data_IF_684838210956
#
_entry.id   IF_684838210956
#
_cell.length_a   1.000
_cell.length_b   1.000
_cell.length_c   1.000
_cell.angle_alpha   90.00
_cell.angle_beta   90.00
_cell.angle_gamma   90.00
#
_symmetry.space_group_name_H-M   'P 1'
#
loop_
_entity.id
_entity.type
_entity.pdbx_description
1 polymer ?
#
# COMPACT_ATOMS: atom_id res chain seq x y z
N UNK A 1 -7.66 48.83 -0.72
CA UNK A 1 -7.24 49.04 0.81
C UNK A 1 -8.55 48.08 2.03
N UNK A 2 -8.53 46.85 0.94
CA UNK A 2 -9.18 45.63 1.87
C UNK A 2 -8.44 44.45 2.13
N UNK A 3 -7.59 44.28 1.14
CA UNK A 3 -6.31 43.19 1.86
C UNK A 3 -5.62 43.35 3.28
N UNK A 4 -5.58 44.40 3.81
CA UNK A 4 -4.74 44.56 5.08
C UNK A 4 -5.75 44.45 6.21
N UNK A 5 -7.25 44.20 5.99
CA UNK A 5 -7.95 43.71 7.42
C UNK A 5 -8.00 41.80 7.42
N UNK A 6 -7.46 41.39 6.42
CA UNK A 6 -7.66 39.88 6.29
C UNK A 6 -6.28 39.17 6.69
N UNK A 7 -5.13 40.14 6.41
CA UNK A 7 -3.99 39.51 7.23
C UNK A 7 -3.94 38.94 7.90
N UNK A 8 -4.36 39.12 8.91
CA UNK A 8 -4.19 37.69 10.41
C UNK A 8 -4.65 36.76 10.12
N UNK A 9 -5.83 36.44 9.48
CA UNK A 9 -6.64 35.11 8.95
C UNK A 9 -6.25 34.79 7.97
N UNK A 10 -5.24 35.20 7.07
CA UNK A 10 -4.08 35.30 5.95
C UNK A 10 -3.00 33.99 6.13
N UNK A 11 -2.36 34.86 6.75
CA UNK A 11 -1.50 34.34 7.69
C UNK A 11 -1.05 33.20 8.95
N UNK A 12 -2.75 33.27 9.20
CA UNK A 12 -3.04 32.38 10.45
C UNK A 12 -3.12 31.14 9.53
N UNK A 13 -4.20 30.72 8.76
CA UNK A 13 -3.90 29.66 7.37
C UNK A 13 -3.09 29.63 6.90
N UNK A 14 -2.12 30.24 6.41
CA UNK A 14 -0.74 29.90 6.16
C UNK A 14 -0.56 28.97 7.02
N UNK A 15 0.05 29.53 7.99
CA UNK A 15 0.82 28.74 9.01
C UNK A 15 -0.01 27.19 9.73
N UNK A 16 -1.13 27.23 9.75
CA UNK A 16 -2.12 25.99 9.43
C UNK A 16 -2.01 25.19 8.51
N UNK A 17 -1.68 25.74 7.29
CA UNK A 17 -1.63 25.02 6.13
C UNK A 17 0.19 24.32 5.62
N UNK A 18 0.92 25.36 6.04
CA UNK A 18 2.45 24.59 6.37
C UNK A 18 2.41 24.04 7.24
N UNK A 19 2.03 23.98 8.53
CA UNK A 19 1.93 22.93 10.09
C UNK A 19 1.20 21.56 8.84
N UNK A 20 0.55 21.49 8.34
CA UNK A 20 -0.53 20.11 8.06
C UNK A 20 0.64 19.74 6.60
N UNK A 21 0.87 20.85 6.20
CA UNK A 21 1.95 19.67 5.13
C UNK A 21 3.01 19.18 5.41
N UNK A 22 4.13 19.68 5.86
CA UNK A 22 5.09 19.18 7.10
C UNK A 22 4.73 17.47 7.33
N UNK A 23 3.59 17.77 8.44
CA UNK A 23 3.01 16.65 9.35
C UNK A 23 2.81 15.35 7.76
N UNK A 24 2.23 15.74 6.71
CA UNK A 24 1.63 15.43 5.77
C UNK A 24 3.08 14.43 5.00
N UNK A 25 4.00 15.54 4.73
CA UNK A 25 5.56 15.02 4.02
C UNK A 25 5.72 14.11 4.83
N UNK A 26 6.06 14.59 6.13
CA UNK A 26 6.89 13.19 7.54
C UNK A 26 5.77 12.06 7.41
N UNK A 27 4.80 11.63 7.09
CA UNK A 27 3.90 10.63 7.54
C UNK A 27 3.96 10.05 5.48
N UNK A 28 4.47 10.95 4.56
CA UNK A 28 4.68 10.20 3.47
C UNK A 28 5.74 9.81 2.91
N UNK A 29 7.03 10.10 3.78
CA UNK A 29 8.50 9.52 3.60
C UNK A 29 8.22 8.02 4.93
N UNK A 30 8.19 8.41 5.70
CA UNK A 30 7.62 7.11 6.26
C UNK A 30 7.45 5.79 5.87
N UNK A 31 5.92 5.99 5.15
CA UNK A 31 5.50 5.53 4.28
C UNK A 31 6.35 5.09 3.20
N UNK A 32 7.19 5.80 2.55
CA UNK A 32 7.71 5.67 1.72
C UNK A 32 9.37 4.36 2.07
N UNK A 33 9.43 4.61 3.18
CA UNK A 33 10.30 3.66 4.16
C UNK A 33 10.38 2.50 4.04
N UNK A 34 8.77 2.57 4.73
CA UNK A 34 8.07 1.06 4.73
C UNK A 34 7.51 0.82 3.64
N UNK A 35 7.48 0.68 2.77
CA UNK A 35 7.27 0.31 1.39
C UNK A 35 8.39 -0.42 0.54
N UNK A 36 9.79 0.66 0.67
CA UNK A 36 11.06 -0.11 0.22
C UNK A 36 11.23 -1.52 1.02
N UNK A 37 11.04 -1.40 2.19
CA UNK A 37 11.38 -2.88 3.21
C UNK A 37 10.47 -4.01 2.99
N UNK A 38 9.19 -3.39 2.63
CA UNK A 38 8.42 -4.25 1.90
C UNK A 38 8.58 -5.11 0.77
N UNK A 39 9.35 -4.49 0.03
CA UNK A 39 9.54 -4.51 -1.59
C UNK A 39 10.50 -5.02 -1.35
N UNK A 40 11.93 -4.91 -0.73
CA UNK A 40 13.29 -5.55 -0.29
C UNK A 40 12.83 -7.32 0.49
N UNK A 41 12.20 -7.62 1.20
CA UNK A 41 11.30 -8.80 1.60
C UNK A 41 10.59 -9.79 0.41
N UNK A 42 9.96 -8.86 -0.05
CA UNK A 42 9.48 -9.66 -0.93
C UNK A 42 10.36 -9.67 -2.26
N UNK A 43 11.38 -9.26 -2.70
CA UNK A 43 12.52 -9.35 -3.48
C UNK A 43 13.30 -10.63 -3.07
N UNK A 44 13.42 -11.11 -1.52
CA UNK A 44 13.88 -11.79 -0.86
C UNK A 44 13.08 -13.28 -0.94
N UNK A 45 11.90 -13.41 -0.59
CA UNK A 45 11.22 -14.38 -0.78
C UNK A 45 10.49 -14.57 -2.10
N UNK A 46 10.91 -14.18 -3.14
CA UNK A 46 10.67 -14.34 -4.20
C UNK A 46 12.13 -15.16 -4.94
N UNK A 47 13.15 -14.67 -4.25
CA UNK A 47 14.40 -15.09 -4.58
C UNK A 47 14.75 -14.56 -6.15
N UNK A 48 15.98 -14.69 -6.72
CA UNK A 48 16.54 -14.31 -7.67
C UNK A 48 15.71 -15.01 -9.48
N UNK A 49 14.75 -15.60 -9.19
CA UNK A 49 13.65 -16.13 -9.42
C UNK A 49 13.21 -14.73 -10.69
N UNK A 50 13.50 -14.64 -12.31
CA UNK A 50 12.91 -13.50 -12.94
C UNK A 50 11.18 -13.79 -12.71
N UNK A 51 10.46 -12.76 -12.39
CA UNK A 51 9.20 -12.78 -11.93
C UNK A 51 8.75 -12.98 -13.79
N UNK A 52 7.93 -14.52 -14.17
CA UNK A 52 7.16 -14.34 -15.90
C UNK A 52 6.47 -13.70 -15.90
N UNK A 53 6.89 -12.85 -16.83
CA UNK A 53 6.28 -11.44 -17.89
C UNK A 53 6.55 -10.08 -17.25
N UNK A 54 8.24 -10.26 -16.57
CA UNK A 54 8.66 -8.72 -16.50
C UNK A 54 9.00 -8.36 -18.19
N UNK A 55 8.14 -7.85 -18.71
CA UNK A 55 7.81 -7.25 -20.13
C UNK A 55 9.70 -6.98 -20.48
N UNK A 56 10.01 -7.72 -20.77
CA UNK A 56 11.21 -7.60 -21.87
C UNK A 56 11.45 -9.09 -23.12
N UNK A 57 10.61 -10.31 -22.47
CA UNK A 57 10.27 -11.16 -23.16
C UNK A 57 9.24 -11.02 -24.27
N UNK A 58 8.52 -10.06 -24.37
CA UNK A 58 7.26 -9.88 -25.32
C UNK A 58 7.41 -9.26 -26.75
N UNK A 59 8.52 -8.86 -26.72
CA UNK A 59 8.70 -7.92 -28.41
C UNK A 59 9.72 -9.30 -29.06
N UNK A 60 9.25 -10.79 -28.74
CA UNK A 60 9.59 -11.49 -30.28
C UNK A 60 8.29 -11.27 -30.82
N UNK A 61 8.73 -10.05 -31.76
CA UNK A 61 7.22 -10.18 -33.15
C UNK A 61 7.59 -11.79 -33.83
N UNK A 62 6.64 -12.26 -33.25
CA UNK A 62 6.74 -14.01 -34.14
C UNK A 62 5.39 -13.58 -35.34
N UNK A 63 6.39 -13.22 -36.04
CA UNK A 63 5.90 -13.24 -37.99
C UNK A 63 4.95 -14.62 -38.48
N UNK A 64 3.75 -14.35 -38.43
CA UNK A 64 3.29 -15.92 -38.97
C UNK A 64 3.46 -15.21 -40.71
N UNK A 65 3.98 -16.39 -41.05
CA UNK A 65 4.60 -17.17 -42.64
C UNK A 65 3.40 -17.33 -43.04
N UNK A 66 2.81 -16.79 -44.34
CA UNK A 66 2.07 -17.62 -45.04
C UNK A 66 2.61 -17.67 -46.20
N UNK A 67 2.12 -19.40 -47.14
CA UNK A 67 3.07 -19.80 -48.18
C UNK A 67 1.63 -20.28 -48.80
N UNK A 68 1.54 -19.50 -50.03
CA UNK A 68 0.28 -19.96 -50.96
C UNK A 68 0.72 -20.52 -52.14
N UNK A 69 0.35 -21.99 -52.28
CA UNK A 69 0.45 -22.93 -53.05
C UNK A 69 -0.38 -23.21 -54.43
N UNK A 70 -0.47 -23.86 -55.33
CA UNK A 70 -1.19 -24.07 -56.17
C UNK A 70 -2.57 -24.52 -56.20
N UNK A 71 -3.01 -25.22 -55.16
CA UNK A 71 -4.11 -26.18 -54.46
C UNK A 71 -4.01 -25.64 -53.25
N UNK A 72 -3.49 -25.03 -52.63
CA UNK A 72 -3.57 -24.40 -51.61
C UNK A 72 -3.05 -23.45 -50.84
N UNK A 73 -3.22 -23.24 -49.51
CA UNK A 73 -2.58 -21.93 -48.49
C UNK A 73 -2.16 -22.59 -47.51
N UNK A 74 -0.56 -22.56 -47.37
CA UNK A 74 -0.23 -22.97 -45.70
C UNK A 74 0.17 -21.80 -44.78
N UNK A 75 -0.47 -21.78 -43.40
CA UNK A 75 0.25 -20.76 -43.19
C UNK A 75 0.82 -21.24 -41.61
N UNK A 76 1.96 -20.74 -41.67
CA UNK A 76 2.78 -21.31 -40.36
C UNK A 76 3.06 -20.32 -39.37
N UNK A 77 2.42 -20.32 -38.16
CA UNK A 77 2.35 -19.91 -36.68
C UNK A 77 3.64 -20.99 -35.78
N UNK A 78 4.36 -20.54 -34.81
CA UNK A 78 5.26 -20.44 -33.71
C UNK A 78 4.05 -20.70 -32.39
N UNK A 79 3.73 -21.99 -31.69
CA UNK A 79 2.86 -21.70 -30.76
C UNK A 79 4.12 -21.98 -29.52
N UNK A 80 3.53 -20.75 -28.63
CA UNK A 80 4.25 -21.42 -27.54
C UNK A 80 3.50 -22.04 -26.55
N UNK A 81 4.33 -22.63 -25.35
CA UNK A 81 3.67 -24.25 -24.78
C UNK A 81 2.64 -23.50 -24.35
N UNK A 82 2.63 -22.57 -23.76
CA UNK A 82 1.35 -22.19 -23.10
C UNK A 82 -0.04 -21.39 -23.94
N UNK A 83 0.15 -21.68 -24.84
CA UNK A 83 -0.88 -21.41 -25.98
C UNK A 83 -1.46 -23.12 -26.29
N UNK A 84 -0.83 -23.60 -25.98
CA UNK A 84 -0.86 -25.20 -26.35
C UNK A 84 -1.48 -25.49 -25.40
N UNK A 85 -0.99 -25.07 -23.74
CA UNK A 85 -1.80 -25.82 -22.45
C UNK A 85 -2.49 -24.51 -22.19
N UNK A 86 -3.37 -24.36 -22.53
CA UNK A 86 -3.91 -23.12 -21.97
C UNK A 86 -4.20 -23.03 -20.59
N UNK A 87 -3.43 -21.88 -19.81
CA UNK A 87 -3.20 -21.47 -18.67
C UNK A 87 -3.48 -22.87 -17.27
N UNK A 88 -2.85 -24.09 -17.60
CA UNK A 88 -2.49 -25.03 -16.76
C UNK A 88 -1.65 -25.08 -15.85
N UNK A 89 -1.45 -23.90 -14.74
CA UNK A 89 -0.57 -24.02 -13.75
C UNK A 89 -1.21 -24.72 -12.37
N UNK A 90 -0.84 -26.10 -12.40
CA UNK A 90 -1.04 -27.25 -11.19
C UNK A 90 0.48 -27.14 -10.53
N UNK A 91 0.83 -26.97 -9.23
CA UNK A 91 1.43 -26.71 -8.18
C UNK A 91 3.02 -27.44 -8.48
N UNK A 92 4.36 -26.98 -8.73
CA UNK A 92 5.47 -28.00 -8.78
C UNK A 92 5.42 -27.96 -6.83
N UNK A 93 5.31 -29.15 -6.45
CA UNK A 93 5.82 -29.79 -5.09
C UNK A 93 6.81 -30.86 -5.77
N UNK A 94 7.79 -30.50 -5.80
CA UNK A 94 8.89 -31.07 -6.04
C UNK A 94 9.39 -31.36 -4.38
N UNK A 95 8.86 -32.51 -3.66
CA UNK A 95 9.77 -33.22 -2.97
C UNK A 95 11.04 -33.74 -2.69
N UNK A 96 12.29 -33.03 -3.05
CA UNK A 96 13.64 -33.85 -3.22
C UNK A 96 13.94 -34.17 -1.90
N UNK A 97 14.01 -35.66 -1.91
CA UNK A 97 14.38 -36.35 -0.64
C UNK A 97 15.71 -37.27 -0.75
N UNK A 98 16.77 -35.79 -0.43
CA UNK A 98 17.80 -35.67 -0.15
C UNK A 98 17.89 -35.32 2.06
N UNK A 99 18.35 -36.41 2.74
CA UNK A 99 18.56 -36.57 4.11
C UNK A 99 19.42 -35.26 4.84
N UNK A 100 20.38 -34.78 3.83
CA UNK A 100 21.33 -33.67 4.01
C UNK A 100 20.57 -32.80 3.72
N UNK A 101 19.87 -32.09 3.42
CA UNK A 101 19.17 -31.22 3.11
C UNK A 101 17.49 -30.56 3.67
N UNK A 102 17.49 -31.56 5.05
CA UNK A 102 16.46 -31.34 5.82
C UNK A 102 16.80 -30.00 6.66
N UNK A 103 18.47 -30.16 7.38
CA UNK A 103 18.28 -28.95 8.15
C UNK A 103 18.64 -27.80 7.27
N UNK A 104 19.08 -27.80 5.86
CA UNK A 104 19.06 -26.44 5.42
C UNK A 104 17.37 -25.76 4.54
N UNK A 105 16.88 -26.96 4.64
CA UNK A 105 15.06 -26.58 4.12
C UNK A 105 14.04 -26.64 5.39
N UNK A 106 14.79 -26.55 7.02
CA UNK A 106 13.89 -25.90 7.79
C UNK A 106 14.29 -24.94 8.24
N UNK A 107 15.72 -24.48 7.94
CA UNK A 107 16.56 -23.31 7.96
C UNK A 107 15.40 -22.30 7.28
N UNK A 108 15.29 -22.60 5.51
CA UNK A 108 15.20 -21.34 5.05
C UNK A 108 13.39 -21.48 5.00
N UNK A 109 13.13 -22.76 5.71
CA UNK A 109 11.03 -22.60 5.94
C UNK A 109 11.44 -21.75 7.41
N UNK A 110 12.03 -21.68 8.19
CA UNK A 110 12.09 -20.74 9.26
C UNK A 110 12.09 -19.15 8.84
N UNK A 111 13.15 -19.07 8.07
CA UNK A 111 13.41 -17.64 7.35
C UNK A 111 12.70 -16.92 6.64
N UNK A 112 11.82 -17.81 5.83
CA UNK A 112 10.70 -17.73 5.13
C UNK A 112 9.20 -17.14 6.06
N UNK A 113 9.24 -17.78 7.51
CA UNK A 113 8.28 -17.52 8.22
C UNK A 113 8.41 -16.16 8.70
N UNK A 114 9.29 -16.11 9.16
CA UNK A 114 9.74 -15.05 9.92
C UNK A 114 9.81 -13.37 9.04
N UNK A 115 10.31 -13.80 7.54
CA UNK A 115 9.97 -12.65 6.60
C UNK A 115 8.32 -12.45 6.21
N UNK A 116 7.50 -13.76 6.32
CA UNK A 116 5.95 -13.25 6.86
C UNK A 116 5.74 -12.80 7.38
N UNK A 117 5.87 -12.90 8.84
CA UNK A 117 5.40 -12.39 10.01
C UNK A 117 6.18 -10.69 10.23
N UNK A 118 7.32 -10.65 9.40
CA UNK A 118 7.62 -9.13 9.07
C UNK A 118 6.93 -8.35 8.21
N UNK A 119 6.61 -8.86 6.91
CA UNK A 119 5.31 -8.33 6.41
C UNK A 119 3.99 -7.96 6.79
N UNK A 120 3.58 -8.67 7.71
CA UNK A 120 2.15 -8.92 8.31
C UNK A 120 2.50 -7.39 9.20
N UNK A 121 3.34 -7.36 10.27
CA UNK A 121 4.50 -6.19 11.30
C UNK A 121 4.33 -4.71 10.08
N UNK A 122 4.65 -4.85 8.87
CA UNK A 122 5.30 -3.41 7.60
C UNK A 122 3.51 -3.51 7.01
N UNK A 123 2.93 -4.35 7.27
CA UNK A 123 1.38 -3.96 6.67
C UNK A 123 0.65 -3.13 7.97
N UNK A 124 1.11 -3.44 8.87
CA UNK A 124 0.00 -2.85 10.17
C UNK A 124 0.27 -1.41 10.30
N UNK A 125 2.31 -1.31 10.54
CA UNK A 125 2.96 0.42 10.68
C UNK A 125 2.11 0.89 9.87
N UNK A 126 2.19 0.58 8.48
CA UNK A 126 1.66 1.36 7.14
C UNK A 126 0.52 2.19 8.06
N UNK A 127 -0.52 0.50 7.90
CA UNK A 127 -2.09 1.42 8.70
C UNK A 127 -1.58 2.28 9.88
N UNK A 128 -1.03 2.22 10.72
CA UNK A 128 -0.58 3.22 12.03
C UNK A 128 -0.43 4.69 11.44
N UNK A 129 0.52 4.17 10.51
CA UNK A 129 1.09 5.89 10.44
C UNK A 129 -0.09 6.92 9.40
N UNK A 130 -0.83 5.94 8.79
CA UNK A 130 -1.98 6.35 8.52
C UNK A 130 -3.15 7.28 9.52
N UNK A 131 -3.40 6.40 10.16
CA UNK A 131 -4.37 6.71 11.29
C UNK A 131 -3.71 7.53 12.21
N UNK A 132 -2.55 7.70 12.42
CA UNK A 132 -1.57 9.08 13.50
C UNK A 132 -1.93 9.78 12.80
N UNK A 133 -1.44 10.24 11.31
CA UNK A 133 -1.98 11.39 10.53
C UNK A 133 -3.25 11.72 10.92
N UNK A 134 -4.09 11.37 10.55
CA UNK A 134 -5.53 11.65 10.73
C UNK A 134 -6.33 11.66 11.65
N UNK A 135 -5.66 11.73 12.83
CA UNK A 135 -5.92 11.81 14.45
C UNK A 135 -5.17 13.39 14.72
N UNK A 136 -3.49 13.35 14.07
CA UNK A 136 -2.86 14.31 14.39
C UNK A 136 -3.83 15.42 13.46
N UNK A 137 -4.12 15.68 11.90
CA UNK A 137 -4.57 16.54 11.70
C UNK A 137 -5.86 16.99 12.42
N UNK A 138 -6.98 15.94 13.17
CA UNK A 138 -8.28 16.34 13.43
C UNK A 138 -8.02 16.76 15.16
N UNK A 139 -7.19 16.54 15.84
CA UNK A 139 -7.28 16.98 17.12
C UNK A 139 -7.55 17.65 17.69
N UNK A 140 -7.49 19.08 16.95
CA UNK A 140 -8.01 20.43 17.52
C UNK A 140 -9.69 20.15 17.00
N UNK A 141 -10.07 19.99 15.98
CA UNK A 141 -11.56 20.09 15.59
C UNK A 141 -12.02 18.65 17.25
N UNK A 142 -11.79 18.00 17.09
CA UNK A 142 -11.74 17.02 18.22
C UNK A 142 -12.20 17.69 19.50
N UNK A 143 -11.35 18.11 19.93
CA UNK A 143 -11.07 18.78 21.32
C UNK A 143 -11.77 20.30 21.20
N UNK A 144 -11.60 20.75 20.50
CA UNK A 144 -12.59 22.04 20.25
C UNK A 144 -14.26 21.48 20.01
N UNK A 145 -14.40 20.31 19.75
CA UNK A 145 -15.88 19.62 19.66
C UNK A 145 -16.55 19.47 21.27
N UNK A 146 -15.44 18.76 21.52
CA UNK A 146 -15.97 18.28 23.29
C UNK A 146 -15.64 19.63 24.17
N UNK A 147 -15.03 20.47 23.80
CA UNK A 147 -15.12 22.04 24.46
C UNK A 147 -16.53 22.58 24.10
N UNK A 148 -17.05 22.49 23.52
CA UNK A 148 -17.93 22.96 22.67
C UNK A 148 -19.32 22.39 23.23
N UNK A 149 -19.53 21.06 23.66
CA UNK A 149 -20.50 20.08 23.99
C UNK A 149 -20.42 20.21 25.32
N UNK A 150 -19.21 20.92 26.35
CA UNK A 150 -19.56 20.49 27.79
C UNK A 150 -19.80 22.06 27.99
N UNK A 151 -19.44 23.24 27.28
CA UNK A 151 -19.99 24.41 27.84
C UNK A 151 -21.84 24.83 27.26
N UNK A 152 -22.16 23.76 26.41
CA UNK A 152 -23.49 23.64 25.91
C UNK A 152 -24.14 22.92 26.98
N UNK A 153 -23.68 21.80 27.76
CA UNK A 153 -24.29 21.30 29.21
C UNK A 153 -24.30 22.25 30.20
N UNK A 154 -23.00 22.88 30.55
CA UNK A 154 -23.31 23.80 31.35
C UNK A 154 -24.00 24.82 31.75
N UNK A 155 -24.43 25.56 30.23
CA UNK A 155 -25.06 26.12 30.29
C UNK A 155 -26.27 26.00 30.31
N UNK A 156 -26.60 24.81 29.45
CA UNK A 156 -28.30 24.26 29.99
C UNK A 156 -28.87 24.26 31.19
N UNK A 157 -27.54 23.76 32.12
CA UNK A 157 -28.13 23.36 33.71
C UNK A 157 -28.08 24.94 34.75
N UNK A 158 -27.04 25.89 33.93
CA UNK A 158 -27.58 26.79 34.45
C UNK A 158 -28.78 27.74 34.35
N UNK A 159 -29.37 27.32 32.78
CA UNK A 159 -30.66 28.13 32.37
C UNK A 159 -31.81 27.24 33.34
N UNK A 160 -31.97 26.23 33.38
CA UNK A 160 -32.84 25.12 34.31
C UNK A 160 -32.68 25.56 35.76
N UNK A 161 -31.61 25.90 36.38
CA UNK A 161 -31.62 26.17 37.83
C UNK A 161 -32.07 27.62 37.88
N UNK A 162 -32.05 28.59 36.92
CA UNK A 162 -33.04 29.68 36.94
C UNK A 162 -33.94 29.93 36.87
N UNK A 163 -34.86 28.49 35.80
CA UNK A 163 -36.24 28.44 36.19
C UNK A 163 -36.86 27.73 37.19
N UNK A 164 -36.06 27.38 37.63
CA UNK A 164 -36.11 26.58 38.75
C UNK A 164 -36.52 27.01 40.74
N UNK A 165 -35.45 28.60 40.00
CA UNK A 165 -35.73 29.66 41.14
C UNK A 165 -36.81 30.89 41.29
N UNK A 166 -37.60 30.48 40.38
CA UNK A 166 -38.85 31.56 40.33
C UNK A 166 -40.43 30.96 40.78
#
# INVERSE_FOLDING_TARGET
LSDFLTGFQKRKKERQKKAQEKLKLQAQEEKRRLRAEKQEILQRLLGDKPVAGSSADVEGEEQVVTYDMPDHTVTVTSLESCDLYGDVHVGNNQAADEEDGITQEIEESRAVDSDKQRLKALARQMGDCSTKLHAALHKDKKERGKMRRIKLRTTKKAKLARTHRR
#
